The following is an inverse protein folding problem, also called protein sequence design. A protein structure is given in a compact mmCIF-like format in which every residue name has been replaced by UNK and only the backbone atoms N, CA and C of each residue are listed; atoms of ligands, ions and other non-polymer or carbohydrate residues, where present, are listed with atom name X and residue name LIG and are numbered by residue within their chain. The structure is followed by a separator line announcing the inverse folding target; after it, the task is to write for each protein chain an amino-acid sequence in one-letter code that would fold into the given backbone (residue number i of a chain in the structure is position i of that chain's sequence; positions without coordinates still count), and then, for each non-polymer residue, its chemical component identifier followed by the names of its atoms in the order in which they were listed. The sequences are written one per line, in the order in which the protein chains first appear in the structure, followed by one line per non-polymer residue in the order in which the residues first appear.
data_IF_174974366455
#
_entry.id   IF_174974366455
#
_cell.length_a   1.000
_cell.length_b   1.000
_cell.length_c   1.000
_cell.angle_alpha   90.00
_cell.angle_beta   90.00
_cell.angle_gamma   90.00
#
_symmetry.space_group_name_H-M   'P 1'
#
loop_
_entity.id
_entity.type
_entity.pdbx_description
1 polymer ?
#
# COMPACT_ATOMS: atom_id res chain seq x y z
N UNK A 1 -12.21 -9.41 22.24
CA UNK A 1 -12.06 -9.33 20.86
C UNK A 1 -11.92 -7.69 20.28
N UNK A 2 -12.88 -6.67 20.73
CA UNK A 2 -12.59 -5.18 19.97
C UNK A 2 -11.25 -4.43 21.33
N UNK A 3 -11.06 -4.82 22.62
CA UNK A 3 -9.72 -4.35 23.25
C UNK A 3 -8.66 -5.22 22.82
N UNK A 4 -8.34 -6.33 22.23
CA UNK A 4 -7.13 -7.11 21.83
C UNK A 4 -6.60 -6.20 20.46
N UNK A 5 -7.85 -5.49 19.71
CA UNK A 5 -7.94 -4.98 18.19
C UNK A 5 -6.93 -3.53 18.51
N UNK A 6 -7.87 -2.83 19.44
CA UNK A 6 -7.33 -1.64 20.35
C UNK A 6 -6.23 -1.61 20.56
N UNK A 7 -5.73 -2.80 21.37
CA UNK A 7 -4.14 -2.80 21.80
C UNK A 7 -3.04 -3.39 20.83
N UNK A 8 -3.41 -4.05 19.50
CA UNK A 8 -3.20 -4.21 18.42
C UNK A 8 -2.64 -2.93 17.50
N UNK A 9 -3.58 -2.38 17.42
CA UNK A 9 -3.25 -1.11 16.36
C UNK A 9 -2.70 0.17 17.36
N UNK A 10 -3.02 -0.12 18.63
CA UNK A 10 -2.11 1.19 19.55
C UNK A 10 -0.88 1.00 19.94
N UNK A 11 -0.23 -0.56 19.52
CA UNK A 11 1.01 -0.82 19.50
C UNK A 11 2.06 -0.79 18.34
N UNK A 12 0.91 -0.38 17.08
CA UNK A 12 1.55 0.23 16.13
C UNK A 12 2.78 1.42 15.82
N UNK A 13 4.06 1.69 15.44
CA UNK A 13 5.15 2.63 15.36
C UNK A 13 5.16 2.78 13.63
N UNK A 14 5.47 4.10 14.28
CA UNK A 14 6.13 4.86 12.72
C UNK A 14 7.83 5.41 13.51
N UNK A 15 8.73 4.70 12.58
CA UNK A 15 9.86 5.48 13.02
C UNK A 15 9.85 7.12 12.87
N UNK A 16 10.39 8.04 13.98
CA UNK A 16 10.70 9.15 13.71
C UNK A 16 11.26 9.73 12.34
N UNK A 17 12.31 8.95 12.02
CA UNK A 17 13.03 9.64 10.90
C UNK A 17 11.65 9.55 9.59
N UNK A 18 11.08 9.15 9.53
CA UNK A 18 10.09 9.14 8.05
C UNK A 18 9.32 10.63 8.43
N UNK A 19 8.93 11.36 9.75
CA UNK A 19 8.37 12.25 9.51
C UNK A 19 9.53 13.62 9.63
N UNK A 20 10.82 12.82 9.98
CA UNK A 20 11.88 13.92 9.54
C UNK A 20 11.74 14.55 7.82
N UNK A 21 11.73 13.17 6.83
CA UNK A 21 11.97 12.94 5.76
C UNK A 21 10.40 13.31 4.91
N UNK A 22 9.36 13.36 5.31
CA UNK A 22 7.72 13.98 5.13
C UNK A 22 7.04 14.23 6.51
N UNK A 23 7.13 15.15 6.59
CA UNK A 23 6.39 15.86 8.38
C UNK A 23 4.73 15.70 7.75
N UNK A 24 4.54 15.95 6.58
CA UNK A 24 3.07 15.98 6.35
C UNK A 24 2.06 14.15 6.10
N UNK A 25 3.43 13.16 6.05
CA UNK A 25 2.89 11.69 5.98
C UNK A 25 1.73 11.43 7.09
N UNK A 26 0.79 10.54 6.83
CA UNK A 26 -0.47 10.43 7.62
C UNK A 26 -0.66 9.03 7.33
N UNK A 27 -0.85 8.53 8.08
CA UNK A 27 -1.20 6.86 7.64
C UNK A 27 -2.63 6.87 9.13
N UNK A 28 -3.84 5.44 8.93
CA UNK A 28 -4.40 4.97 9.28
C UNK A 28 -4.53 3.75 8.66
N UNK A 29 -4.23 2.89 10.31
CA UNK A 29 -4.53 1.67 10.26
C UNK A 29 -6.28 1.58 10.94
N UNK A 30 -6.79 0.63 10.11
CA UNK A 30 -7.91 -0.06 10.41
C UNK A 30 -7.85 -1.54 10.56
N UNK A 31 -8.48 -2.83 11.12
CA UNK A 31 -9.06 -3.64 11.45
C UNK A 31 -10.49 -3.71 11.07
N UNK A 32 -10.79 -4.29 10.20
CA UNK A 32 -12.29 -4.82 9.58
C UNK A 32 -12.42 -6.40 9.26
N UNK A 33 -13.32 -6.51 10.44
CA UNK A 33 -13.80 -8.38 10.28
C UNK A 33 -15.21 -8.56 10.12
N UNK A 34 -15.60 -9.26 10.10
CA UNK A 34 -16.96 -9.81 9.60
C UNK A 34 -17.37 -9.40 8.23
N UNK A 35 -16.62 -8.72 6.66
CA UNK A 35 -17.28 -8.23 5.43
C UNK A 35 -18.52 -8.69 5.36
N UNK A 36 -19.79 -8.44 5.18
CA UNK A 36 -20.58 -8.67 4.60
C UNK A 36 -20.42 -8.74 2.72
N UNK A 37 -21.07 -9.65 2.01
CA UNK A 37 -20.63 -9.58 0.94
C UNK A 37 -21.23 -8.03 0.21
N UNK A 38 -19.98 -7.82 -0.84
CA UNK A 38 -20.23 -6.65 -1.10
C UNK A 38 -20.49 -6.28 -2.62
N UNK A 39 -21.10 -5.09 -3.51
CA UNK A 39 -21.14 -4.66 -4.75
C UNK A 39 -19.89 -4.16 -5.60
N UNK A 40 -18.54 -5.33 -4.84
CA UNK A 40 -17.66 -4.60 -5.42
C UNK A 40 -16.88 -4.15 -6.93
N UNK A 41 -18.23 -5.17 -7.86
CA UNK A 41 -17.65 -4.55 -9.34
C UNK A 41 -18.68 -3.33 -9.92
N UNK A 42 -19.69 -3.41 -8.98
CA UNK A 42 -19.83 -1.53 -9.29
C UNK A 42 -19.02 -0.68 -8.80
N UNK A 43 -18.23 -0.66 -7.75
CA UNK A 43 -17.73 0.30 -7.08
C UNK A 43 -16.06 -0.31 -8.04
N UNK A 44 -16.00 -0.67 -8.44
CA UNK A 44 -14.46 -1.14 -9.60
C UNK A 44 -15.11 -0.26 -10.76
N UNK A 45 -16.56 -0.53 -11.44
CA UNK A 45 -16.85 0.23 -12.30
C UNK A 45 -16.83 1.67 -12.25
N UNK A 46 -17.24 2.14 -11.29
CA UNK A 46 -17.30 3.63 -11.09
C UNK A 46 -15.73 4.24 -11.29
N UNK A 47 -15.09 3.62 -10.09
CA UNK A 47 -13.57 3.51 -9.87
C UNK A 47 -13.08 3.70 -11.27
N UNK A 48 -12.92 2.57 -12.44
CA UNK A 48 -12.24 3.00 -13.52
C UNK A 48 -13.55 4.30 -14.43
N UNK A 49 -14.36 4.57 -14.18
CA UNK A 49 -15.00 5.69 -14.67
C UNK A 49 -14.13 7.02 -14.21
N UNK A 50 -14.05 6.93 -12.69
CA UNK A 50 -13.45 8.59 -12.72
C UNK A 50 -11.86 8.33 -12.93
N UNK A 51 -11.56 7.02 -12.52
CA UNK A 51 -9.62 7.13 -13.24
C UNK A 51 -9.56 7.78 -14.84
N UNK A 52 -10.75 7.21 -15.57
CA UNK A 52 -10.55 7.63 -16.94
C UNK A 52 -10.98 8.93 -17.25
N UNK A 53 -11.76 9.80 -16.51
CA UNK A 53 -12.51 10.99 -16.35
C UNK A 53 -10.84 11.88 -15.99
N UNK A 54 -10.11 11.72 -15.10
CA UNK A 54 -9.20 11.95 -14.57
C UNK A 54 -7.73 12.03 -14.90
N UNK A 55 -7.52 10.89 -16.30
CA UNK A 55 -6.24 10.83 -17.50
C UNK A 55 -6.95 11.61 -18.48
N UNK A 56 -8.40 11.44 -19.08
CA UNK A 56 -8.52 13.17 -19.50
C UNK A 56 -8.10 14.48 -19.50
N UNK A 57 -7.88 14.56 -18.08
CA UNK A 57 -8.11 16.01 -18.14
C UNK A 57 -5.87 16.69 -17.66
N UNK A 58 -5.61 15.64 -17.34
CA UNK A 58 -4.23 15.45 -16.89
C UNK A 58 -3.42 13.91 -17.48
N UNK A 59 -2.15 14.25 -17.43
CA UNK A 59 -1.22 12.90 -17.24
C UNK A 59 -1.19 12.76 -15.72
N UNK A 60 -1.22 11.41 -15.66
CA UNK A 60 -1.14 10.77 -14.69
C UNK A 60 -0.45 11.08 -13.57
N UNK A 61 0.88 11.30 -13.89
CA UNK A 61 1.70 11.84 -13.15
C UNK A 61 1.65 12.98 -12.29
N UNK A 62 1.01 13.92 -12.89
CA UNK A 62 0.71 15.02 -12.45
C UNK A 62 -0.49 15.58 -12.01
N UNK A 63 -1.26 14.45 -11.39
CA UNK A 63 -2.15 14.40 -10.68
C UNK A 63 -1.73 14.30 -9.25
N UNK A 64 -2.19 15.68 -8.51
CA UNK A 64 -1.50 15.80 -7.45
C UNK A 64 -1.16 15.17 -6.52
N UNK A 65 -2.52 13.88 -5.89
CA UNK A 65 -2.02 12.80 -4.50
C UNK A 65 -0.79 11.85 -5.06
N UNK A 66 -0.66 11.53 -6.75
CA UNK A 66 0.08 11.05 -7.31
C UNK A 66 1.55 11.74 -7.31
N UNK A 67 1.25 12.55 -7.53
CA UNK A 67 2.83 13.53 -7.54
C UNK A 67 3.49 13.58 -5.96
N UNK A 68 2.66 13.89 -5.33
CA UNK A 68 2.75 13.81 -3.59
C UNK A 68 3.17 12.57 -3.47
N UNK A 69 2.29 11.53 -3.87
CA UNK A 69 3.69 10.17 -3.76
C UNK A 69 5.02 9.91 -4.39
N UNK A 70 5.30 10.30 -5.48
CA UNK A 70 6.63 10.10 -6.31
C UNK A 70 7.65 11.10 -5.82
N UNK A 71 6.88 12.40 -4.94
CA UNK A 71 8.10 12.94 -4.82
C UNK A 71 8.47 12.39 -3.32
N UNK A 72 7.23 11.21 -2.36
CA UNK A 72 7.95 10.74 -1.57
C UNK A 72 8.94 9.85 -1.53
N UNK A 73 8.50 8.87 -2.77
CA UNK A 73 9.51 8.13 -2.91
C UNK A 73 10.91 8.45 -3.84
N UNK A 74 10.72 9.63 -4.54
CA UNK A 74 11.95 10.35 -5.23
C UNK A 74 12.78 10.93 -3.50
N UNK A 75 12.55 11.25 -2.69
CA UNK A 75 12.65 11.10 -1.54
C UNK A 75 13.33 10.18 -0.83
N UNK A 76 12.86 8.81 -0.55
CA UNK A 76 12.81 7.69 0.33
C UNK A 76 14.10 7.12 -0.86
N UNK A 77 14.55 6.49 -1.88
CA UNK A 77 15.38 6.17 -3.27
C UNK A 77 16.27 6.87 -3.66
N UNK A 78 15.87 8.61 -3.91
CA UNK A 78 16.69 9.29 -4.84
C UNK A 78 16.78 9.28 -5.78
N UNK A 79 15.94 8.66 -6.49
CA UNK A 79 15.59 8.45 -7.89
C UNK A 79 13.96 8.14 -7.97
N UNK A 80 13.32 8.86 -9.32
CA UNK A 80 11.45 8.85 -9.54
C UNK A 80 11.53 7.67 -9.76
N UNK A 81 10.57 6.72 -9.33
CA UNK A 81 10.52 5.43 -10.10
C UNK A 81 10.18 5.05 -10.90
N UNK A 82 11.01 4.44 -11.87
CA UNK A 82 9.97 3.79 -12.93
C UNK A 82 9.15 2.36 -13.33
N UNK A 83 9.80 2.04 -12.01
CA UNK A 83 8.94 0.38 -11.95
C UNK A 83 8.20 0.62 -10.26
N UNK A 84 8.94 0.97 -9.71
CA UNK A 84 8.26 0.51 -8.31
C UNK A 84 7.27 1.99 -8.03
N UNK A 85 5.63 2.11 -8.34
CA UNK A 85 4.26 2.97 -8.12
C UNK A 85 3.74 2.58 -7.03
N UNK A 86 3.75 3.48 -6.32
CA UNK A 86 2.85 3.51 -5.50
C UNK A 86 1.19 2.96 -5.68
N UNK A 87 0.05 2.03 -5.23
CA UNK A 87 -0.97 1.77 -5.66
C UNK A 87 -1.58 2.22 -6.08
N UNK A 88 -2.41 3.54 -5.75
CA UNK A 88 -2.96 4.56 -6.32
C UNK A 88 -2.35 4.93 -7.70
N UNK A 89 -0.70 5.38 -8.10
CA UNK A 89 -0.51 5.34 -9.75
C UNK A 89 -0.55 3.84 -10.47
N UNK A 90 -0.23 3.38 -9.90
CA UNK A 90 -0.87 1.64 -10.57
C UNK A 90 -2.00 1.16 -11.54
N UNK A 91 -2.99 1.65 -9.99
CA UNK A 91 -4.85 1.31 -10.13
C UNK A 91 -4.94 2.36 -11.39
N UNK A 92 -4.99 4.08 -11.20
CA UNK A 92 -5.49 4.84 -11.84
C UNK A 92 -4.73 4.27 -13.55
N UNK A 93 -3.52 4.11 -14.07
CA UNK A 93 -3.01 3.62 -15.21
C UNK A 93 -3.94 2.72 -15.58
N UNK A 94 -3.91 1.56 -15.18
CA UNK A 94 -4.82 0.27 -15.24
C UNK A 94 -6.25 0.45 -15.37
N UNK A 95 -6.87 1.68 -14.71
CA UNK A 95 -8.34 2.12 -14.99
C UNK A 95 -8.24 2.30 -16.95
N UNK A 96 -7.56 2.26 -17.69
CA UNK A 96 -7.57 2.46 -18.94
C UNK A 96 -7.96 0.83 -19.84
N UNK A 97 -7.61 0.00 -19.34
CA UNK A 97 -7.34 -1.66 -19.68
C UNK A 97 -8.70 -2.48 -18.72
N UNK A 98 -9.28 -1.42 -18.00
CA UNK A 98 -10.12 -1.98 -16.76
C UNK A 98 -9.05 -2.89 -15.78
N UNK A 99 -9.79 -2.36 -14.61
CA UNK A 99 -9.13 -2.63 -13.17
C UNK A 99 -9.38 -4.46 -13.28
N UNK A 100 -8.02 -5.40 -12.48
CA UNK A 100 -8.51 -6.39 -12.02
C UNK A 100 -9.34 -7.02 -10.91
N UNK A 101 -10.16 -8.08 -11.33
CA UNK A 101 -10.55 -8.09 -9.54
C UNK A 101 -10.12 -9.25 -9.29
N UNK A 102 -9.91 -8.96 -8.04
CA UNK A 102 -8.97 -9.96 -7.25
C UNK A 102 -10.11 -10.77 -6.15
N UNK A 103 -10.22 -10.03 -5.27
CA UNK A 103 -11.62 -10.37 -4.21
C UNK A 103 -12.31 -9.49 -3.85
N UNK A 104 -13.19 -9.73 -2.92
CA UNK A 104 -14.33 -8.64 -2.60
C UNK A 104 -13.91 -7.42 -1.72
N UNK A 105 -12.92 -7.79 -1.03
CA UNK A 105 -11.93 -7.09 0.02
C UNK A 105 -11.60 -6.31 -0.88
N UNK A 106 -10.21 -6.76 -1.99
CA UNK A 106 -9.61 -5.58 -2.56
C UNK A 106 -9.81 -5.25 -3.55
N UNK A 107 -11.08 -5.49 -3.84
CA UNK A 107 -11.83 -4.55 -5.47
C UNK A 107 -12.31 -3.43 -4.48
N UNK A 108 -12.59 -3.57 -3.51
CA UNK A 108 -13.59 -2.45 -2.55
C UNK A 108 -12.31 -1.52 -1.90
N UNK A 109 -11.30 -1.87 -1.33
CA UNK A 109 -10.04 -0.95 -1.03
C UNK A 109 -9.21 -0.10 -2.50
N UNK A 110 -9.69 -1.10 -3.32
CA UNK A 110 -8.91 -0.47 -4.95
C UNK A 110 -9.79 0.62 -5.20
N UNK A 111 -11.28 0.31 -5.60
CA UNK A 111 -12.06 1.31 -6.02
C UNK A 111 -11.63 2.98 -4.87
N UNK A 112 -12.07 2.36 -3.30
CA UNK A 112 -11.86 3.59 -2.71
C UNK A 112 -10.59 4.45 -3.36
N UNK A 113 -9.45 3.94 -3.18
CA UNK A 113 -7.94 4.45 -3.04
C UNK A 113 -8.21 5.36 -4.76
N UNK A 114 -8.66 4.79 -6.08
CA UNK A 114 -9.39 5.58 -7.11
C UNK A 114 -9.89 7.02 -6.62
N UNK A 115 -11.07 6.61 -5.79
CA UNK A 115 -12.29 7.36 -5.68
C UNK A 115 -11.62 8.45 -4.74
N UNK A 116 -10.96 8.24 -3.63
CA UNK A 116 -10.45 9.35 -2.61
C UNK A 116 -9.21 9.36 -2.88
N UNK A 117 -8.53 9.38 -3.95
CA UNK A 117 -7.16 9.69 -4.46
C UNK A 117 -6.28 9.32 -2.95
N UNK A 118 -6.53 8.11 -2.49
CA UNK A 118 -5.53 7.71 -1.49
C UNK A 118 -5.40 5.91 -1.81
N UNK A 119 -3.54 5.94 -1.13
CA UNK A 119 -3.04 4.84 -1.22
C UNK A 119 -4.34 3.94 -0.09
N UNK A 120 -4.46 3.01 -0.33
CA UNK A 120 -5.14 1.98 0.38
C UNK A 120 -4.07 0.76 0.32
N UNK A 121 -3.99 -0.53 1.34
CA UNK A 121 -3.43 -1.50 0.98
C UNK A 121 -4.42 -2.26 2.14
N UNK A 122 -4.68 -3.73 1.79
CA UNK A 122 -4.95 -4.76 3.19
C UNK A 122 -4.25 -6.07 3.26
N UNK A 123 -3.76 -6.28 4.67
CA UNK A 123 -2.93 -7.59 5.30
C UNK A 123 -3.67 -8.30 5.82
N UNK A 124 -3.58 -9.34 5.93
CA UNK A 124 -4.26 -10.29 6.68
C UNK A 124 -3.45 -10.26 8.37
N UNK A 125 -4.16 -9.73 8.89
CA UNK A 125 -4.22 -9.74 10.61
C UNK A 125 -3.91 -10.83 11.32
N UNK A 126 -4.34 -12.17 10.75
CA UNK A 126 -3.84 -13.10 11.33
C UNK A 126 -2.21 -13.81 11.10
N UNK A 127 -1.61 -12.71 10.26
CA UNK A 127 -0.30 -13.59 9.98
C UNK A 127 0.53 -12.90 10.30
N UNK A 128 0.01 -11.49 11.22
CA UNK A 128 1.11 -10.50 11.91
C UNK A 128 1.98 -11.15 13.55
N UNK A 129 2.53 -11.28 13.62
CA UNK A 129 3.41 -11.62 14.60
C UNK A 129 4.00 -10.43 15.17
N UNK A 130 3.46 -9.79 16.69
CA UNK A 130 3.61 -8.61 17.17
C UNK A 130 3.22 -7.31 16.32
N UNK A 131 3.45 -6.02 16.60
CA UNK A 131 2.62 -4.83 16.11
C UNK A 131 3.61 -4.83 14.73
N UNK A 132 2.78 -3.61 14.38
CA UNK A 132 2.92 -3.52 12.68
C UNK A 132 4.25 -2.00 13.16
N UNK A 133 5.23 -2.30 12.38
CA UNK A 133 6.31 -1.04 12.05
C UNK A 133 6.84 -0.37 11.24
N UNK A 134 6.22 0.89 11.05
CA UNK A 134 6.97 1.19 9.39
C UNK A 134 8.49 1.91 9.68
N UNK A 135 9.40 1.59 8.56
CA UNK A 135 10.63 1.72 9.50
C UNK A 135 11.14 2.50 7.77
N UNK A 136 12.44 3.23 7.77
CA UNK A 136 13.45 3.04 6.73
C UNK A 136 14.38 2.03 6.95
N UNK A 137 14.12 0.55 6.13
CA UNK A 137 15.25 -0.52 5.72
C UNK A 137 16.98 0.12 6.42
N UNK A 138 17.00 -0.82 6.71
CA UNK A 138 19.08 -0.85 7.51
C UNK A 138 19.36 -1.71 6.16
N UNK A 139 18.68 -2.72 5.70
CA UNK A 139 19.25 -3.85 4.48
C UNK A 139 19.36 -5.02 5.05
N UNK A 140 18.82 -5.48 6.30
CA UNK A 140 18.90 -6.11 7.28
C UNK A 140 17.55 -7.18 7.65
N UNK A 141 16.82 -6.47 7.55
CA UNK A 141 15.33 -7.15 7.73
C UNK A 141 15.03 -8.34 6.89
N UNK A 142 14.53 -9.44 7.22
CA UNK A 142 14.39 -10.02 6.26
C UNK A 142 13.19 -9.95 5.37
N UNK A 143 13.05 -10.15 4.20
CA UNK A 143 11.27 -10.69 3.62
C UNK A 143 11.09 -11.64 2.58
N UNK A 144 11.02 -12.63 3.65
CA UNK A 144 10.42 -14.34 2.64
C UNK A 144 9.73 -13.78 1.45
N UNK A 145 10.13 -14.07 0.51
CA UNK A 145 9.60 -14.28 -0.71
C UNK A 145 9.45 -15.57 -1.28
N UNK A 146 8.11 -15.81 -2.13
CA UNK A 146 8.13 -16.94 -2.69
C UNK A 146 8.27 -16.94 -4.05
N UNK A 147 9.41 -17.35 -5.05
CA UNK A 147 9.78 -17.92 -5.78
C UNK A 147 9.03 -18.95 -6.58
N UNK A 148 9.48 -19.55 -7.89
CA UNK A 148 8.62 -20.78 -8.35
C UNK A 148 9.18 -21.42 -7.91
N UNK A 149 10.19 -21.93 -7.24
CA UNK A 149 10.86 -23.40 -6.95
C UNK A 149 10.72 -23.30 -5.43
N UNK A 150 10.86 -22.14 -4.75
CA UNK A 150 11.80 -22.24 -2.99
C UNK A 150 11.02 -21.05 -2.52
N UNK A 151 11.21 -20.51 -1.54
CA UNK A 151 10.79 -19.62 -0.40
C UNK A 151 12.40 -19.41 -0.32
N UNK A 152 12.22 -17.76 -0.99
CA UNK A 152 13.85 -16.91 -0.68
C UNK A 152 13.91 -15.74 0.12
N UNK A 153 14.61 -15.86 1.12
CA UNK A 153 14.67 -14.88 2.14
C UNK A 153 15.84 -13.46 1.13
N UNK A 154 14.94 -12.30 0.67
CA UNK A 154 15.25 -10.90 0.00
C UNK A 154 16.07 -9.96 1.35
N UNK A 155 16.45 -8.97 1.22
CA UNK A 155 16.10 -7.68 2.17
C UNK A 155 15.65 -6.29 1.24
N UNK A 156 15.40 -5.29 2.31
CA UNK A 156 14.93 -4.48 1.01
C UNK A 156 16.26 -3.73 1.20
N UNK A 157 16.20 -2.81 0.10
CA UNK A 157 17.85 -1.68 -0.23
C UNK A 157 17.70 -1.28 1.06
N UNK A 158 18.89 -0.51 1.74
CA UNK A 158 19.19 0.57 2.55
C UNK A 158 18.11 1.90 2.09
N UNK A 159 17.52 2.31 3.51
CA UNK A 159 17.01 3.46 3.19
C UNK A 159 15.10 3.36 2.59
N UNK A 160 14.31 2.15 1.93
CA UNK A 160 13.34 1.59 1.68
C UNK A 160 12.62 1.92 2.33
N UNK A 161 11.25 2.04 2.58
CA UNK A 161 10.32 2.32 3.62
C UNK A 161 9.55 0.90 3.70
N UNK A 162 9.89 0.11 4.83
CA UNK A 162 9.27 -1.01 4.70
C UNK A 162 7.94 -1.12 5.92
N UNK A 163 7.19 -1.99 6.11
CA UNK A 163 6.05 -2.10 7.14
C UNK A 163 7.35 -3.43 7.43
N UNK A 164 7.04 -3.46 8.81
CA UNK A 164 7.82 -5.23 9.28
C UNK A 164 7.02 -5.54 10.77
N UNK A 165 7.21 -6.48 10.98
CA UNK A 165 6.97 -6.79 12.32
C UNK A 165 8.01 -7.73 13.21
N UNK A 166 7.89 -8.45 14.07
CA UNK A 166 8.68 -9.46 15.01
C UNK A 166 9.36 -10.73 14.27
N UNK A 167 8.53 -11.03 13.01
CA UNK A 167 8.87 -11.83 12.25
C UNK A 167 9.39 -11.61 11.01
N UNK A 168 9.56 -10.28 10.68
CA UNK A 168 10.33 -9.74 9.33
C UNK A 168 9.26 -8.92 8.53
N UNK A 169 9.19 -8.11 7.11
CA UNK A 169 9.10 -7.73 6.52
C UNK A 169 7.29 -7.89 6.06
N UNK A 170 6.59 -7.65 6.49
CA UNK A 170 5.37 -8.08 5.82
C UNK A 170 4.86 -7.24 4.57
N UNK A 171 5.53 -5.95 4.38
CA UNK A 171 4.84 -5.24 3.12
C UNK A 171 5.91 -4.01 3.15
N UNK A 172 6.28 -3.42 1.48
CA UNK A 172 7.67 -2.66 0.94
C UNK A 172 6.78 -1.75 -0.04
N UNK A 173 7.73 -0.67 0.02
CA UNK A 173 7.17 0.62 -0.90
C UNK A 173 5.84 1.37 -0.93
N UNK A 174 5.14 0.74 0.13
CA UNK A 174 3.66 1.15 -0.19
C UNK A 174 2.98 0.99 -1.85
N UNK A 175 3.73 0.27 -2.37
CA UNK A 175 3.27 -1.05 -3.64
C UNK A 175 2.40 -2.28 -3.00
N UNK A 176 1.01 -2.66 -3.99
CA UNK A 176 0.26 -3.32 -4.43
C UNK A 176 1.19 -4.29 -5.03
N UNK A 177 2.39 -5.16 -3.80
CA UNK A 177 3.00 -6.70 -4.04
C UNK A 177 1.72 -7.71 -3.37
N UNK A 178 0.43 -8.07 -4.49
CA UNK A 178 -0.18 -8.78 -4.30
C UNK A 178 -0.93 -9.46 -2.42
N UNK A 179 -1.79 -8.46 -2.15
CA UNK A 179 -2.79 -8.75 -1.31
C UNK A 179 -4.02 -8.95 -1.46
N UNK A 180 -4.92 -9.64 -1.54
CA UNK A 180 -4.96 -11.09 -0.73
C UNK A 180 -5.46 -12.30 -1.78
#
# INVERSE_FOLDING_TARGET
MLVALEFFLGGAKIAPKIFKLRPDYRELLMVVEGIPPSPSETLLQEAESLAREALLKQHVVDIPHIEAWRDAYMAAFGAKPKKDRNSLEFLVRRAEGGLHRVNRLADTYNAASIKHQISLEGENLDKYDGFPQLIRATGQEDLETISAASTVTEHPPLGEFVWYDDAGVTYRRWMLENVI
#
